data_IF_938336138596
#
_entry.id   IF_938336138596
#
_cell.length_a   1.000
_cell.length_b   1.000
_cell.length_c   1.000
_cell.angle_alpha   90.00
_cell.angle_beta   90.00
_cell.angle_gamma   90.00
#
_symmetry.space_group_name_H-M   'P 1'
#
loop_
_entity.id
_entity.type
_entity.pdbx_description
1 polymer ?
#
# COMPACT_ATOMS: atom_id res chain seq x y z
N UNK A 1 18.15 -24.00 35.60
CA UNK A 1 16.95 -25.56 35.56
C UNK A 1 16.78 -26.06 33.95
N UNK A 2 17.22 -27.45 33.90
CA UNK A 2 18.10 -27.75 32.58
C UNK A 2 16.40 -28.59 32.33
N UNK A 3 15.49 -28.52 31.19
CA UNK A 3 15.06 -29.57 30.66
C UNK A 3 15.47 -30.36 29.59
N UNK A 4 15.63 -31.85 30.10
CA UNK A 4 15.78 -32.85 28.92
C UNK A 4 15.12 -33.58 28.26
N UNK A 5 15.32 -33.28 27.12
CA UNK A 5 14.06 -33.91 26.60
C UNK A 5 15.09 -35.39 26.09
N UNK A 6 14.45 -36.55 26.24
CA UNK A 6 14.79 -37.86 26.62
C UNK A 6 14.00 -38.27 24.78
N UNK A 7 14.76 -38.39 23.60
CA UNK A 7 14.76 -39.00 22.55
C UNK A 7 14.13 -40.87 22.77
N UNK A 8 12.60 -40.76 22.99
CA UNK A 8 12.63 -42.49 22.79
C UNK A 8 12.21 -42.44 21.10
N UNK A 9 13.13 -43.69 20.94
CA UNK A 9 13.00 -44.27 19.29
C UNK A 9 11.42 -45.21 18.83
N UNK A 10 10.82 -44.94 17.85
CA UNK A 10 10.28 -45.86 17.63
C UNK A 10 8.59 -46.17 17.63
N UNK A 11 7.92 -45.22 17.61
CA UNK A 11 6.47 -46.09 17.56
C UNK A 11 5.97 -45.10 16.33
N UNK A 12 6.27 -45.77 14.88
CA UNK A 12 5.00 -45.58 13.29
C UNK A 12 3.39 -45.87 13.88
N UNK A 13 2.63 -44.72 14.80
CA UNK A 13 1.63 -44.50 14.92
C UNK A 13 1.04 -43.50 14.90
N UNK A 14 0.19 -43.07 14.18
CA UNK A 14 -0.40 -41.52 13.89
C UNK A 14 0.14 -40.34 14.78
N UNK A 15 0.56 -39.39 13.86
CA UNK A 15 0.48 -38.35 14.73
C UNK A 15 -0.67 -37.28 14.64
N UNK A 16 -1.44 -37.58 15.95
CA UNK A 16 -2.11 -37.03 16.96
C UNK A 16 -2.02 -35.88 16.48
N UNK A 17 -2.38 -34.59 15.58
CA UNK A 17 -2.49 -33.24 15.39
C UNK A 17 -3.16 -32.98 16.28
N UNK A 18 -2.40 -32.66 17.45
CA UNK A 18 -2.43 -31.40 18.52
C UNK A 18 -3.15 -30.74 17.82
N UNK A 19 -4.19 -29.98 18.02
CA UNK A 19 -4.66 -28.52 17.70
C UNK A 19 -4.77 -27.99 19.02
N UNK A 20 -3.13 -26.93 19.29
CA UNK A 20 -3.72 -26.07 20.59
C UNK A 20 -4.81 -24.95 20.58
N UNK A 21 -5.22 -25.65 21.74
CA UNK A 21 -6.07 -24.13 22.16
C UNK A 21 -5.92 -22.74 22.31
N UNK A 22 -6.60 -22.04 21.39
CA UNK A 22 -6.24 -20.53 22.27
C UNK A 22 -7.29 -19.91 22.13
N UNK A 23 -7.22 -19.03 23.81
CA UNK A 23 -8.79 -18.21 24.17
C UNK A 23 -7.54 -16.99 23.67
N UNK A 24 -8.59 -15.74 23.11
CA UNK A 24 -8.56 -14.56 22.61
C UNK A 24 -9.81 -13.77 22.78
N UNK A 25 -9.27 -12.33 23.48
CA UNK A 25 -10.18 -11.52 23.35
C UNK A 25 -10.20 -10.69 22.68
N UNK A 26 -11.44 -10.40 21.63
CA UNK A 26 -11.70 -9.46 20.33
C UNK A 26 -12.41 -8.52 20.87
N UNK A 27 -12.33 -7.58 19.80
CA UNK A 27 -13.71 -6.14 19.75
C UNK A 27 -14.88 -6.70 19.32
N UNK A 28 -15.78 -5.98 19.71
CA UNK A 28 -17.18 -6.66 19.06
C UNK A 28 -17.27 -6.45 18.08
N UNK A 29 -16.77 -5.30 17.22
CA UNK A 29 -16.63 -5.46 15.64
C UNK A 29 -16.34 -6.65 14.99
N UNK A 30 -14.53 -6.78 15.75
CA UNK A 30 -14.04 -8.22 14.90
C UNK A 30 -14.77 -9.55 15.17
N UNK A 31 -15.91 -9.72 16.54
CA UNK A 31 -16.59 -10.67 16.43
C UNK A 31 -17.95 -10.64 15.56
N UNK A 32 -18.74 -9.42 15.41
CA UNK A 32 -19.60 -9.55 14.36
C UNK A 32 -19.17 -9.65 13.26
N UNK A 33 -17.71 -9.31 12.75
CA UNK A 33 -17.06 -9.17 10.93
C UNK A 33 -17.01 -11.17 10.62
N UNK A 34 -16.56 -11.81 11.69
CA UNK A 34 -16.29 -13.51 12.32
C UNK A 34 -17.39 -13.91 11.50
N UNK A 35 -18.64 -13.72 12.77
CA UNK A 35 -19.71 -14.48 12.63
C UNK A 35 -20.51 -13.75 11.35
N UNK A 36 -20.37 -13.30 10.42
CA UNK A 36 -20.64 -12.61 8.99
C UNK A 36 -20.06 -13.58 8.24
N UNK A 37 -18.91 -13.59 8.40
CA UNK A 37 -18.00 -14.62 7.25
C UNK A 37 -18.31 -16.42 7.85
N UNK A 38 -18.94 -16.81 8.59
CA UNK A 38 -19.62 -17.96 9.25
C UNK A 38 -20.97 -17.91 8.90
N UNK A 39 -21.12 -16.99 9.06
CA UNK A 39 -22.45 -17.05 8.46
C UNK A 39 -22.76 -17.57 6.57
N UNK A 40 -21.73 -16.22 5.95
CA UNK A 40 -21.63 -16.39 4.27
C UNK A 40 -21.22 -18.19 4.34
N UNK A 41 -20.17 -18.94 4.97
CA UNK A 41 -20.17 -20.10 4.36
C UNK A 41 -21.04 -21.26 4.81
N UNK A 42 -22.21 -20.83 5.80
CA UNK A 42 -23.30 -21.47 5.76
C UNK A 42 -24.50 -21.48 4.64
N UNK A 43 -24.38 -20.16 4.29
CA UNK A 43 -25.38 -19.94 2.59
C UNK A 43 -24.48 -20.75 1.85
N UNK A 44 -23.09 -20.83 1.37
CA UNK A 44 -22.41 -21.61 0.37
C UNK A 44 -22.62 -23.34 0.73
N UNK A 45 -23.54 -23.70 2.16
CA UNK A 45 -23.58 -25.05 1.70
C UNK A 45 -22.71 -25.68 2.79
N UNK A 46 -21.35 -24.90 3.48
CA UNK A 46 -20.25 -25.84 4.50
C UNK A 46 -21.31 -26.62 5.52
N UNK A 47 -20.58 -27.65 5.40
CA UNK A 47 -21.14 -28.19 7.19
C UNK A 47 -20.96 -27.48 8.10
N UNK A 48 -21.60 -27.81 9.07
CA UNK A 48 -21.63 -27.27 10.40
C UNK A 48 -20.47 -27.31 11.28
N UNK A 49 -20.16 -28.15 10.75
CA UNK A 49 -18.45 -28.55 11.25
C UNK A 49 -17.42 -27.60 11.29
N UNK A 50 -17.07 -27.14 9.74
CA UNK A 50 -16.44 -26.46 9.16
C UNK A 50 -17.07 -25.09 9.46
N UNK A 51 -18.14 -24.65 9.73
CA UNK A 51 -18.76 -23.33 9.28
C UNK A 51 -18.67 -22.97 11.03
N UNK A 52 -18.13 -22.31 11.58
CA UNK A 52 -18.18 -22.15 13.16
C UNK A 52 -16.86 -20.90 13.52
N UNK A 53 -16.93 -20.67 14.33
CA UNK A 53 -16.35 -19.14 14.99
C UNK A 53 -14.64 -19.83 14.90
N UNK A 54 -14.87 -20.78 15.93
CA UNK A 54 -13.51 -21.40 16.02
C UNK A 54 -12.61 -21.52 14.87
N UNK A 55 -13.62 -22.28 13.59
CA UNK A 55 -12.52 -22.94 12.56
C UNK A 55 -12.47 -21.59 11.58
N UNK A 56 -12.87 -20.40 11.42
CA UNK A 56 -12.86 -19.36 10.59
C UNK A 56 -11.77 -18.63 11.12
N UNK A 57 -11.82 -18.34 12.70
CA UNK A 57 -10.96 -17.88 13.10
C UNK A 57 -9.61 -18.44 13.30
N UNK A 58 -9.44 -19.55 13.70
CA UNK A 58 -8.07 -20.12 13.26
C UNK A 58 -7.84 -19.89 11.78
N UNK A 59 -8.25 -19.86 10.35
CA UNK A 59 -8.73 -19.35 9.06
C UNK A 59 -7.57 -18.29 8.93
N UNK A 60 -8.41 -17.02 9.72
CA UNK A 60 -8.59 -15.54 9.67
C UNK A 60 -6.78 -15.15 10.36
N UNK A 61 -6.76 -16.51 11.58
CA UNK A 61 -4.95 -16.31 11.75
C UNK A 61 -4.01 -16.82 11.00
N UNK A 62 -3.91 -17.97 10.81
CA UNK A 62 -3.34 -18.44 9.98
C UNK A 62 -3.02 -17.38 8.37
N UNK A 63 -4.12 -16.61 8.05
CA UNK A 63 -3.89 -16.27 6.86
C UNK A 63 -3.43 -14.21 7.72
N UNK A 64 -3.45 -14.07 8.62
CA UNK A 64 -2.78 -12.81 9.38
C UNK A 64 -1.53 -13.11 9.51
N UNK A 65 -1.09 -14.39 10.22
CA UNK A 65 0.24 -14.60 9.80
C UNK A 65 1.01 -14.72 8.61
N UNK A 66 0.64 -15.03 7.60
CA UNK A 66 1.37 -15.30 6.33
C UNK A 66 1.73 -13.55 5.77
N UNK A 67 0.56 -12.71 6.14
CA UNK A 67 0.44 -11.68 5.52
C UNK A 67 1.24 -10.74 6.69
N UNK A 68 1.77 -11.04 7.81
CA UNK A 68 2.85 -10.46 9.05
C UNK A 68 3.94 -10.76 8.18
N UNK A 69 4.22 -12.11 8.20
CA UNK A 69 5.51 -12.59 7.34
C UNK A 69 5.96 -11.76 6.03
N UNK A 70 5.30 -11.37 5.38
CA UNK A 70 5.17 -10.74 4.22
C UNK A 70 5.76 -9.56 4.20
N UNK A 71 5.03 -8.94 4.81
CA UNK A 71 5.04 -7.30 5.52
C UNK A 71 6.52 -7.22 5.87
N UNK A 72 7.10 -8.17 6.58
CA UNK A 72 8.29 -8.40 7.44
C UNK A 72 8.97 -8.58 6.71
N UNK A 73 9.37 -9.88 5.64
CA UNK A 73 10.39 -10.16 4.21
C UNK A 73 10.40 -8.42 3.42
N UNK A 74 9.05 -8.05 3.03
CA UNK A 74 9.17 -6.56 2.68
C UNK A 74 9.92 -5.78 3.00
N UNK A 75 9.73 -5.64 4.18
CA UNK A 75 10.29 -4.66 4.56
C UNK A 75 12.41 -4.80 5.12
N UNK A 76 12.39 -5.93 5.42
CA UNK A 76 13.97 -6.43 5.52
C UNK A 76 14.32 -6.00 3.69
N UNK A 77 13.82 -6.30 2.98
CA UNK A 77 14.07 -6.64 1.34
C UNK A 77 14.17 -4.82 0.64
N UNK A 78 12.96 -4.01 1.32
CA UNK A 78 13.28 -2.85 1.36
C UNK A 78 14.43 -1.88 1.51
N UNK A 79 14.82 -2.41 3.18
CA UNK A 79 15.95 -2.13 3.32
C UNK A 79 17.70 -2.33 2.73
N UNK A 80 17.64 -3.34 1.70
CA UNK A 80 18.39 -3.72 1.31
C UNK A 80 18.66 -2.84 -0.09
N UNK A 81 17.59 -2.61 -0.22
CA UNK A 81 17.67 -1.58 -2.31
C UNK A 81 18.02 -0.22 -1.51
N UNK A 82 17.99 0.13 -0.29
CA UNK A 82 18.11 1.26 0.17
C UNK A 82 20.11 1.90 1.16
N UNK A 83 20.21 0.64 1.16
CA UNK A 83 21.99 0.76 1.48
C UNK A 83 22.77 0.96 0.97
N UNK A 84 22.58 1.06 -0.88
CA UNK A 84 23.68 1.72 -1.48
C UNK A 84 23.17 2.96 -1.54
N UNK A 85 24.12 4.05 -0.91
CA UNK A 85 24.64 5.26 -1.26
C UNK A 85 22.87 6.41 -0.82
N UNK A 86 23.75 6.41 0.54
CA UNK A 86 23.92 7.90 1.09
C UNK A 86 22.28 8.86 1.15
N UNK A 87 21.53 8.27 2.44
CA UNK A 87 21.10 9.43 3.17
C UNK A 87 19.83 8.98 3.89
N UNK A 88 20.11 8.88 5.49
CA UNK A 88 18.92 8.41 6.29
C UNK A 88 17.78 9.71 6.35
N UNK A 89 16.92 9.84 5.71
CA UNK A 89 15.76 10.72 5.25
C UNK A 89 14.44 9.65 5.43
N UNK A 90 13.56 9.56 6.34
CA UNK A 90 12.29 9.21 6.59
C UNK A 90 11.37 9.06 5.11
N UNK A 91 11.12 7.82 4.69
CA UNK A 91 10.29 7.39 3.58
C UNK A 91 9.45 8.99 3.46
N UNK A 92 8.26 9.38 3.98
CA UNK A 92 7.74 10.54 3.78
C UNK A 92 8.69 11.98 2.65
N UNK A 93 9.91 12.13 3.35
CA UNK A 93 10.42 13.16 2.68
C UNK A 93 11.61 12.66 1.71
N UNK A 94 11.92 11.03 1.67
CA UNK A 94 12.31 11.00 0.55
C UNK A 94 11.24 10.62 -0.89
N UNK A 95 9.93 10.41 -0.29
CA UNK A 95 8.60 10.31 -1.34
C UNK A 95 8.75 11.78 -1.95
N UNK A 96 8.82 12.86 -0.61
CA UNK A 96 8.29 14.24 -1.41
C UNK A 96 9.61 14.55 -2.17
N UNK A 97 10.89 14.21 -2.16
CA UNK A 97 11.86 14.96 -2.95
C UNK A 97 11.73 14.25 -4.32
N UNK A 98 11.59 12.29 -4.53
CA UNK A 98 11.18 12.43 -5.67
C UNK A 98 10.19 12.71 -6.40
N UNK A 99 8.99 12.90 -5.65
CA UNK A 99 8.06 13.57 -5.99
C UNK A 99 8.27 15.35 -6.49
N UNK A 100 8.53 15.96 -5.93
CA UNK A 100 9.28 16.93 -6.30
C UNK A 100 10.35 17.29 -7.66
N UNK A 101 10.66 16.52 -7.67
CA UNK A 101 12.00 16.14 -8.55
C UNK A 101 11.16 15.82 -9.93
N UNK A 102 10.33 14.65 -10.21
CA UNK A 102 9.51 14.34 -11.19
C UNK A 102 8.68 15.80 -11.97
N UNK A 103 8.05 16.01 -10.92
CA UNK A 103 6.83 17.51 -11.03
C UNK A 103 8.08 18.86 -11.87
N UNK A 104 9.23 18.92 -11.20
CA UNK A 104 9.95 19.77 -12.03
C UNK A 104 10.58 19.62 -12.94
N UNK A 105 11.13 18.30 -13.20
CA UNK A 105 11.28 18.05 -14.41
C UNK A 105 10.54 17.82 -15.43
N UNK A 106 8.79 17.16 -15.62
CA UNK A 106 7.48 17.45 -16.07
C UNK A 106 7.45 19.11 -16.85
N UNK A 107 7.36 19.69 -15.45
CA UNK A 107 6.74 21.68 -15.80
C UNK A 107 8.24 22.25 -16.95
N UNK A 108 9.30 21.77 -16.36
CA UNK A 108 10.11 22.16 -17.11
C UNK A 108 9.99 21.55 -19.00
N UNK A 109 10.78 20.07 -18.75
CA UNK A 109 9.75 19.68 -20.12
C UNK A 109 8.30 19.83 -20.87
N UNK A 110 7.74 20.09 -20.17
CA UNK A 110 6.10 20.62 -20.86
C UNK A 110 6.25 22.13 -21.19
N UNK A 111 7.07 22.82 -20.66
CA UNK A 111 7.45 24.59 -21.21
C UNK A 111 8.40 24.65 -22.34
N UNK A 112 9.48 23.99 -22.27
CA UNK A 112 9.99 23.41 -23.46
C UNK A 112 9.32 23.02 -25.14
N UNK A 113 8.68 22.21 -25.14
CA UNK A 113 7.96 21.64 -25.75
C UNK A 113 6.99 22.78 -25.85
N UNK A 114 6.12 23.35 -25.03
CA UNK A 114 5.21 24.45 -25.63
C UNK A 114 6.09 25.52 -25.92
N UNK A 115 7.72 25.64 -25.93
CA UNK A 115 8.26 26.94 -26.30
C UNK A 115 8.74 26.49 -28.18
N UNK A 116 8.82 25.41 -27.80
CA UNK A 116 9.18 25.00 -29.34
C UNK A 116 8.03 24.79 -30.01
N UNK A 117 6.46 24.30 -29.68
CA UNK A 117 5.71 24.13 -30.64
C UNK A 117 4.94 25.63 -31.42
N UNK A 118 5.32 26.78 -30.08
CA UNK A 118 4.76 28.19 -30.20
C UNK A 118 5.97 28.93 -31.05
N UNK A 119 7.27 28.12 -31.79
CA UNK A 119 7.75 28.31 -32.48
C UNK A 119 7.40 27.94 -34.46
N UNK A 120 7.06 26.82 -34.10
CA UNK A 120 6.51 26.81 -35.64
C UNK A 120 5.76 27.14 -36.25
N UNK A 121 6.16 27.45 -37.90
CA UNK A 121 5.08 28.13 -38.77
C UNK A 121 3.65 27.85 -38.83
N UNK A 122 3.02 26.67 -38.79
CA UNK A 122 1.75 26.12 -38.61
C UNK A 122 1.42 26.52 -37.98
N UNK A 123 2.07 26.90 -36.49
CA UNK A 123 1.16 27.36 -35.47
C UNK A 123 1.09 28.77 -35.05
N UNK A 124 2.09 29.34 -35.76
CA UNK A 124 2.68 30.66 -35.46
C UNK A 124 1.73 31.87 -35.78
N UNK A 125 0.50 31.32 -36.85
CA UNK A 125 -0.62 31.89 -37.72
C UNK A 125 -1.99 31.73 -37.07
N UNK A 126 -1.20 30.79 -35.54
CA UNK A 126 -3.03 30.37 -35.23
C UNK A 126 -2.94 31.45 -33.46
N UNK A 127 -3.49 32.54 -33.46
CA UNK A 127 -3.84 33.38 -32.46
C UNK A 127 -4.11 32.51 -30.94
N UNK A 128 -4.62 31.54 -31.35
CA UNK A 128 -4.79 30.65 -30.47
C UNK A 128 -3.94 29.73 -29.48
N UNK A 129 -2.92 29.34 -30.41
CA UNK A 129 -1.59 28.91 -29.83
C UNK A 129 -0.04 29.64 -29.93
N UNK A 130 -0.59 31.13 -30.21
CA UNK A 130 0.83 31.88 -29.24
C UNK A 130 1.18 31.75 -28.02
N UNK A 131 2.41 31.40 -27.95
CA UNK A 131 2.72 31.02 -27.00
C UNK A 131 2.82 32.29 -25.80
N UNK A 132 2.49 33.47 -26.10
CA UNK A 132 2.42 35.02 -25.13
C UNK A 132 1.43 34.56 -24.70
N UNK A 133 0.17 34.43 -25.67
CA UNK A 133 -1.13 34.63 -24.94
C UNK A 133 -1.35 33.35 -24.35
N UNK A 134 -0.61 31.87 -24.27
CA UNK A 134 -0.85 30.76 -23.81
C UNK A 134 -0.08 30.40 -22.61
N UNK A 135 1.07 31.70 -22.32
CA UNK A 135 1.72 31.73 -21.05
C UNK A 135 0.63 32.50 -19.85
N UNK A 136 0.32 33.66 -20.23
CA UNK A 136 -0.60 34.32 -19.63
C UNK A 136 -2.18 33.52 -19.21
N UNK A 137 -2.61 32.46 -19.84
CA UNK A 137 -3.63 31.83 -19.65
C UNK A 137 -2.69 31.09 -18.32
N UNK A 138 -2.00 30.11 -18.60
CA UNK A 138 -1.49 29.33 -17.99
C UNK A 138 -1.35 29.80 -16.57
N UNK A 139 -0.85 31.39 -16.59
CA UNK A 139 0.00 32.07 -15.53
C UNK A 139 -1.67 32.46 -14.45
N UNK A 140 -2.41 33.05 -15.33
CA UNK A 140 -3.85 33.47 -14.77
C UNK A 140 -4.89 32.06 -14.05
N UNK A 141 -4.32 31.08 -14.50
CA UNK A 141 -4.65 29.64 -14.82
C UNK A 141 -4.72 28.98 -13.18
N UNK A 142 -3.10 29.49 -12.93
CA UNK A 142 -2.22 28.73 -11.70
C UNK A 142 -2.65 30.03 -10.18
N UNK A 143 -2.71 31.14 -10.82
CA UNK A 143 -2.92 32.23 -9.45
C UNK A 143 -4.01 31.51 -9.10
N UNK A 144 -5.15 31.52 -10.12
CA UNK A 144 -6.98 31.32 -9.34
C UNK A 144 -6.59 30.52 -8.67
N UNK A 145 -5.65 28.92 -9.35
CA UNK A 145 -5.51 27.60 -8.12
C UNK A 145 -4.84 28.28 -6.98
N UNK A 146 -3.61 28.54 -7.23
CA UNK A 146 -2.94 29.07 -5.78
C UNK A 146 -4.03 29.74 -4.87
N UNK A 147 -4.75 31.06 -5.43
CA UNK A 147 -5.51 31.69 -4.75
C UNK A 147 -6.48 30.72 -3.77
N UNK A 148 -7.25 29.45 -4.55
CA UNK A 148 -7.76 28.70 -3.89
C UNK A 148 -7.35 28.00 -2.63
N UNK A 149 -5.83 27.75 -2.48
CA UNK A 149 -5.57 26.91 -2.41
C UNK A 149 -4.76 27.55 -0.73
N UNK A 150 -3.81 28.71 -1.12
CA UNK A 150 -3.22 29.86 -0.26
C UNK A 150 -4.17 30.95 0.00
N UNK A 151 -5.00 31.65 0.13
CA UNK A 151 -5.96 32.46 0.39
C UNK A 151 -6.18 32.26 1.45
N UNK A 152 -5.50 32.88 2.58
CA UNK A 152 -5.98 33.00 4.05
C UNK A 152 -7.47 33.89 4.14
N UNK A 153 -8.86 32.62 4.13
CA UNK A 153 -9.34 33.12 5.01
C UNK A 153 -9.72 32.07 5.96
#
# INVERSE_FOLDING_TARGET
>A
MLYKIKSDSNSTMDKVVEMPRAQVYITQNNYKRIQSIVDAKKEDGADRTEANVSSVAAMLLDIGLRVYEFQQKKEQEGEIDSIQENNDLPDPLMFNKVLLENILKASYASTTLLQMIGNLDEVKNIDSFNYENVKVQIRDKIDSQLTKIFSDD
#
